data_IF_644021354314
#
_entry.id   IF_644021354314
#
_cell.length_a   1.000
_cell.length_b   1.000
_cell.length_c   1.000
_cell.angle_alpha   90.00
_cell.angle_beta   90.00
_cell.angle_gamma   90.00
#
_symmetry.space_group_name_H-M   'P 1'
#
loop_
_entity.id
_entity.type
_entity.pdbx_description
1 polymer ?
#
# COMPACT_ATOMS: atom_id res chain seq x y z
N UNK A 1 -26.77 -7.55 19.92
CA UNK A 1 -25.83 -7.37 20.06
C UNK A 1 -24.93 -6.63 18.86
N UNK A 2 -25.00 -5.00 18.77
CA UNK A 2 -24.19 -4.25 17.57
C UNK A 2 -23.06 -5.27 16.71
N UNK A 3 -23.64 -5.24 15.50
CA UNK A 3 -22.50 -5.84 14.43
C UNK A 3 -21.49 -4.66 14.40
N UNK A 4 -20.27 -5.20 14.91
CA UNK A 4 -18.78 -4.35 14.50
C UNK A 4 -18.06 -5.09 14.15
N UNK A 5 -17.63 -4.57 13.05
CA UNK A 5 -16.38 -5.25 12.02
C UNK A 5 -14.92 -4.60 12.12
N UNK A 6 -14.11 -5.00 12.30
CA UNK A 6 -12.43 -4.74 12.32
C UNK A 6 -11.59 -5.07 11.20
N UNK A 7 -11.75 -4.25 10.12
CA UNK A 7 -10.40 -4.75 8.93
C UNK A 7 -9.23 -3.77 8.61
N UNK A 8 -8.04 -4.16 8.44
CA UNK A 8 -6.94 -3.46 8.18
C UNK A 8 -6.55 -3.61 6.24
N UNK A 9 -6.45 -2.36 5.94
CA UNK A 9 -5.81 -2.33 4.80
C UNK A 9 -4.37 -2.08 5.04
N UNK A 10 -3.53 -2.26 3.48
CA UNK A 10 -2.31 -1.69 3.67
C UNK A 10 -1.97 -1.40 2.21
N UNK A 11 -0.85 -0.49 2.01
CA UNK A 11 -1.01 0.22 0.57
C UNK A 11 1.31 0.60 1.20
N UNK A 12 2.45 0.24 0.31
CA UNK A 12 3.83 0.16 0.85
C UNK A 12 3.63 0.47 2.39
N UNK A 13 4.16 1.69 2.64
CA UNK A 13 4.51 1.84 4.18
C UNK A 13 2.95 2.51 4.85
N UNK A 14 2.18 2.97 4.21
CA UNK A 14 0.52 3.31 4.97
C UNK A 14 -0.07 2.22 5.06
N UNK A 15 -0.61 1.87 6.46
CA UNK A 15 -1.72 1.20 7.18
C UNK A 15 -3.02 1.77 7.69
N UNK A 16 -3.83 1.48 7.36
CA UNK A 16 -5.46 1.56 7.48
C UNK A 16 -6.09 0.50 8.27
N UNK A 17 -6.68 0.89 9.57
CA UNK A 17 -7.48 -0.13 10.38
C UNK A 17 -8.89 0.87 10.55
N UNK A 18 -9.83 0.15 9.81
CA UNK A 18 -11.24 -0.09 9.82
C UNK A 18 -11.99 -0.02 10.54
N UNK A 19 -13.05 0.61 11.41
CA UNK A 19 -14.29 -0.55 12.61
C UNK A 19 -15.45 0.38 11.40
N UNK A 20 -16.09 -0.66 11.20
CA UNK A 20 -17.55 -0.32 10.66
C UNK A 20 -18.70 -0.90 12.02
N UNK A 21 -19.20 0.18 12.25
CA UNK A 21 -20.52 -0.24 13.35
C UNK A 21 -21.90 0.36 12.83
N UNK A 22 -23.03 -0.45 13.41
CA UNK A 22 -24.03 -0.12 12.30
C UNK A 22 -24.49 1.81 13.13
N UNK A 23 -25.05 2.37 12.14
CA UNK A 23 -25.41 4.05 12.72
C UNK A 23 -25.99 4.29 10.81
N UNK A 24 -25.43 6.17 11.52
CA UNK A 24 -26.12 7.16 10.57
C UNK A 24 -25.63 7.18 9.22
N UNK A 25 -24.66 6.58 8.50
CA UNK A 25 -23.64 7.22 7.74
C UNK A 25 -22.50 8.10 7.72
N UNK A 26 -22.04 8.09 8.87
CA UNK A 26 -20.59 9.03 9.89
C UNK A 26 -19.60 8.41 9.49
N UNK A 27 -18.38 8.84 8.12
CA UNK A 27 -17.21 8.40 8.05
C UNK A 27 -16.52 9.03 8.50
N UNK A 28 -15.36 9.01 9.56
CA UNK A 28 -14.17 9.43 9.68
C UNK A 28 -13.12 9.41 9.55
N UNK A 29 -12.01 9.87 8.92
CA UNK A 29 -10.49 9.58 8.92
C UNK A 29 -9.69 10.26 9.95
N UNK A 30 -9.04 9.52 10.39
CA UNK A 30 -8.14 10.00 11.78
C UNK A 30 -9.12 11.14 12.27
N UNK A 31 -10.46 10.64 12.99
CA UNK A 31 -11.07 11.74 13.69
C UNK A 31 -11.56 12.87 12.80
N UNK A 32 -11.32 13.32 11.39
CA UNK A 32 -11.48 13.82 10.61
C UNK A 32 -12.85 13.77 9.89
N UNK A 33 -14.19 14.43 9.43
CA UNK A 33 -14.87 13.71 8.72
C UNK A 33 -14.62 14.29 7.19
N UNK A 34 -15.13 12.96 6.70
CA UNK A 34 -14.50 12.46 5.22
C UNK A 34 -14.70 13.91 4.41
N UNK A 35 -15.27 14.80 4.69
CA UNK A 35 -16.05 16.10 4.09
C UNK A 35 -14.72 17.12 3.76
N UNK A 36 -14.32 16.90 5.06
CA UNK A 36 -13.16 17.51 5.37
C UNK A 36 -11.62 17.42 4.94
N UNK A 37 -11.76 16.38 4.59
CA UNK A 37 -10.63 15.53 4.26
C UNK A 37 -9.73 16.19 2.92
N UNK A 38 -8.70 16.44 3.41
CA UNK A 38 -7.64 16.98 1.92
C UNK A 38 -6.12 16.11 1.77
N UNK A 39 -6.04 15.90 0.64
CA UNK A 39 -6.48 16.86 -0.71
C UNK A 39 -7.84 15.87 -1.27
N UNK A 40 -8.58 17.04 -2.23
CA UNK A 40 -9.61 16.00 -3.02
C UNK A 40 -9.48 14.89 -3.55
N UNK A 41 -8.20 14.73 -4.07
CA UNK A 41 -7.97 13.48 -4.72
C UNK A 41 -8.38 12.46 -4.01
N UNK A 42 -7.54 12.38 -2.84
CA UNK A 42 -7.53 11.36 -1.69
C UNK A 42 -8.75 11.36 -1.88
N UNK A 43 -9.99 12.35 -0.87
CA UNK A 43 -11.51 12.08 -1.03
C UNK A 43 -11.80 11.54 -1.95
N UNK A 44 -11.49 12.07 -3.18
CA UNK A 44 -12.97 11.01 -4.25
C UNK A 44 -12.06 9.76 -4.14
N UNK A 45 -11.06 8.83 -4.14
CA UNK A 45 -10.72 7.70 -4.05
C UNK A 45 -10.53 7.07 -2.69
N UNK A 46 -11.09 8.06 -1.67
CA UNK A 46 -11.84 7.19 -0.66
C UNK A 46 -13.62 7.18 -0.98
N UNK A 47 -14.10 7.60 -1.97
CA UNK A 47 -15.41 7.83 -2.11
C UNK A 47 -15.76 6.78 -3.20
N UNK A 48 -14.84 6.38 -3.56
CA UNK A 48 -15.08 5.46 -4.97
C UNK A 48 -15.81 4.15 -4.18
N UNK A 49 -15.60 3.46 -3.25
CA UNK A 49 -15.89 2.26 -2.53
C UNK A 49 -17.25 2.39 -2.14
N UNK A 50 -17.52 3.42 -1.39
CA UNK A 50 -19.04 4.23 -0.86
C UNK A 50 -20.10 4.27 -1.86
N UNK A 51 -19.73 4.95 -2.98
CA UNK A 51 -20.75 5.36 -4.31
C UNK A 51 -20.70 3.96 -4.83
N UNK A 52 -20.22 3.07 -5.14
CA UNK A 52 -20.21 1.28 -5.42
C UNK A 52 -21.24 0.77 -4.88
N UNK A 53 -20.89 0.86 -3.34
CA UNK A 53 -21.57 0.31 -2.52
C UNK A 53 -23.65 0.93 -1.98
N UNK A 54 -23.25 1.97 -2.88
CA UNK A 54 -24.78 2.87 -2.95
C UNK A 54 -25.17 2.95 -1.40
N UNK A 55 -25.92 4.62 -1.47
CA UNK A 55 -26.02 5.39 -0.52
C UNK A 55 -27.37 4.22 0.67
N UNK A 56 -27.78 3.35 0.12
CA UNK A 56 -28.75 2.22 1.14
C UNK A 56 -27.75 1.62 2.40
N UNK A 57 -26.38 0.90 1.81
CA UNK A 57 -25.49 0.22 2.74
C UNK A 57 -24.85 1.85 3.68
N UNK A 58 -24.05 2.86 3.02
CA UNK A 58 -23.67 3.48 3.71
C UNK A 58 -24.56 4.43 4.67
N UNK A 59 -25.61 4.74 4.42
CA UNK A 59 -26.51 5.61 5.45
C UNK A 59 -26.70 4.55 6.72
N UNK A 60 -26.60 3.68 6.34
CA UNK A 60 -26.73 2.56 7.46
C UNK A 60 -25.25 2.69 8.61
N UNK A 61 -24.31 2.69 8.02
CA UNK A 61 -22.80 2.24 8.99
C UNK A 61 -22.60 3.61 9.36
N UNK A 62 -21.51 3.38 10.59
CA UNK A 62 -20.09 4.28 10.70
C UNK A 62 -19.18 3.76 10.72
N UNK A 63 -18.31 4.65 10.11
CA UNK A 63 -16.79 3.68 9.54
C UNK A 63 -16.19 4.98 10.19
N UNK A 64 -15.18 4.11 10.97
CA UNK A 64 -14.12 4.93 11.47
C UNK A 64 -12.38 4.30 10.85
N UNK A 65 -12.17 5.33 10.27
CA UNK A 65 -11.00 4.76 9.37
C UNK A 65 -9.34 5.60 10.32
N UNK A 66 -8.59 4.65 10.91
CA UNK A 66 -7.09 5.05 11.73
C UNK A 66 -6.21 4.58 10.60
N UNK A 67 -5.38 5.87 10.15
CA UNK A 67 -4.60 5.27 9.32
C UNK A 67 -3.42 5.84 9.72
N UNK A 68 -2.08 4.80 9.47
CA UNK A 68 -0.84 5.38 9.70
C UNK A 68 0.30 5.31 8.95
N UNK A 69 1.48 5.88 8.85
CA UNK A 69 2.71 5.63 7.83
C UNK A 69 2.58 6.22 6.34
N UNK A 70 3.85 6.15 5.52
CA UNK A 70 3.38 6.67 4.39
C UNK A 70 3.45 7.98 4.13
N UNK A 71 2.96 7.80 2.52
CA UNK A 71 2.42 9.47 2.25
C UNK A 71 1.19 9.55 1.82
N UNK A 72 0.48 10.55 1.35
CA UNK A 72 -1.42 11.16 1.38
C UNK A 72 -1.65 9.68 0.72
N UNK A 73 -1.04 9.96 -0.73
CA UNK A 73 -1.70 8.74 -2.08
C UNK A 73 -1.65 7.48 -1.16
N UNK A 74 -0.86 7.09 -0.26
CA UNK A 74 -0.43 5.46 0.57
C UNK A 74 -1.68 5.69 1.28
N UNK A 75 -2.04 6.64 1.98
CA UNK A 75 -2.83 6.37 2.78
C UNK A 75 -4.45 6.37 2.69
N UNK A 76 -4.35 7.18 1.44
CA UNK A 76 -5.88 6.81 0.78
C UNK A 76 -6.22 5.29 0.26
N UNK A 77 -5.05 4.80 -0.77
CA UNK A 77 -5.04 4.05 -0.76
C UNK A 77 -5.09 2.78 0.16
N UNK A 78 -5.02 2.54 1.23
CA UNK A 78 -4.85 1.89 2.73
C UNK A 78 -6.28 2.17 3.00
N UNK A 79 -6.69 2.98 3.04
CA UNK A 79 -8.18 3.65 3.31
C UNK A 79 -9.24 2.63 2.04
N UNK A 80 -9.10 3.34 1.53
CA UNK A 80 -9.98 2.59 0.24
C UNK A 80 -9.97 1.23 -0.14
N UNK A 81 -9.08 0.52 0.07
CA UNK A 81 -9.26 -1.09 0.30
C UNK A 81 -9.89 -1.48 1.48
N UNK A 82 -9.54 -0.74 2.50
CA UNK A 82 -9.98 -1.74 3.86
C UNK A 82 -11.40 -1.24 4.71
N UNK A 83 -11.80 -0.23 3.09
CA UNK A 83 -13.17 0.68 3.74
C UNK A 83 -14.16 -0.82 2.62
N UNK A 84 -13.46 -0.84 0.94
CA UNK A 84 -14.19 -1.81 0.33
C UNK A 84 -14.12 -3.30 1.42
N UNK A 85 -13.13 -3.71 1.82
CA UNK A 85 -13.40 -5.09 2.71
C UNK A 85 -14.18 -5.12 3.48
N UNK A 86 -14.42 -4.27 5.04
CA UNK A 86 -15.20 -4.03 5.39
C UNK A 86 -16.42 -3.90 5.16
N UNK A 87 -17.25 -2.82 3.95
CA UNK A 87 -18.37 -3.14 3.35
C UNK A 87 -18.75 -5.01 3.03
N UNK A 88 -17.90 -5.12 2.21
CA UNK A 88 -17.44 -6.56 1.86
C UNK A 88 -18.58 -7.45 2.97
N UNK A 89 -17.68 -7.17 3.81
CA UNK A 89 -17.66 -8.15 5.36
C UNK A 89 -19.12 -7.85 6.22
N UNK A 90 -19.37 -6.76 6.53
CA UNK A 90 -20.24 -6.38 6.94
C UNK A 90 -21.33 -6.79 6.11
N UNK A 91 -21.87 -6.38 5.07
CA UNK A 91 -23.02 -6.97 4.45
C UNK A 91 -23.20 -8.45 4.45
N UNK A 92 -21.85 -8.91 4.14
CA UNK A 92 -21.93 -10.40 3.81
C UNK A 92 -22.38 -10.71 2.37
N UNK A 93 -22.36 -9.99 1.54
CA UNK A 93 -23.36 -9.65 0.16
C UNK A 93 -22.10 -10.04 -1.00
N UNK A 94 -22.27 -11.27 -1.56
CA UNK A 94 -21.37 -11.58 -3.04
C UNK A 94 -21.77 -10.97 -4.07
N UNK A 95 -23.04 -10.10 -3.86
CA UNK A 95 -23.23 -9.26 -5.49
C UNK A 95 -22.06 -7.63 -5.34
N UNK A 96 -21.97 -7.64 -4.23
CA UNK A 96 -21.28 -6.17 -3.54
C UNK A 96 -19.71 -6.60 -4.01
N UNK A 97 -19.33 -8.08 -3.66
CA UNK A 97 -17.90 -7.95 -3.64
C UNK A 97 -17.87 -8.27 -5.51
N UNK A 98 -18.46 -8.80 -5.66
CA UNK A 98 -18.72 -8.98 -7.56
C UNK A 98 -18.48 -7.49 -7.95
N UNK A 99 -19.33 -6.76 -7.95
CA UNK A 99 -19.21 -5.23 -8.27
C UNK A 99 -17.66 -4.60 -8.12
N UNK A 100 -17.57 -5.10 -6.47
CA UNK A 100 -16.12 -4.59 -6.54
C UNK A 100 -15.07 -4.79 -7.40
N UNK A 101 -14.91 -6.14 -7.45
CA UNK A 101 -13.82 -6.70 -8.28
C UNK A 101 -14.00 -6.35 -9.74
N UNK A 102 -15.37 -6.31 -10.49
CA UNK A 102 -15.12 -5.71 -11.70
C UNK A 102 -15.10 -4.45 -12.18
N UNK A 103 -15.45 -3.61 -11.06
CA UNK A 103 -14.81 -1.93 -10.92
C UNK A 103 -13.41 -2.30 -10.73
N UNK A 104 -12.56 -2.75 -9.61
CA UNK A 104 -11.20 -2.84 -9.33
C UNK A 104 -10.57 -3.83 -8.37
N UNK A 105 -9.85 -4.60 -9.15
CA UNK A 105 -9.61 -5.82 -8.43
C UNK A 105 -9.06 -5.26 -6.79
N UNK A 106 -8.14 -4.00 -7.18
CA UNK A 106 -7.48 -3.47 -5.74
C UNK A 106 -8.43 -2.73 -4.72
N UNK A 107 -9.65 -2.83 -5.06
CA UNK A 107 -10.65 -2.55 -3.82
C UNK A 107 -10.39 -3.64 -3.15
N UNK A 108 -10.40 -5.13 -3.07
CA UNK A 108 -10.19 -6.03 -2.12
C UNK A 108 -8.77 -6.69 -2.22
N UNK A 109 -8.07 -6.60 -2.90
CA UNK A 109 -6.54 -7.34 -2.90
C UNK A 109 -5.56 -6.24 -2.79
N UNK A 110 -5.08 -6.95 -1.86
CA UNK A 110 -3.76 -5.47 -1.71
C UNK A 110 -2.83 -5.32 -2.65
N UNK A 111 -2.54 -4.34 -3.41
CA UNK A 111 -1.01 -4.00 -3.69
C UNK A 111 0.32 -4.76 -3.37
N UNK A 112 1.06 -5.56 -3.27
CA UNK A 112 2.30 -6.05 -2.85
C UNK A 112 3.07 -5.22 -3.45
N UNK A 113 3.59 -4.71 -4.22
CA UNK A 113 4.52 -4.17 -4.52
C UNK A 113 5.06 -3.01 -3.67
N UNK A 114 6.78 -2.81 -3.54
CA UNK A 114 7.37 -2.50 -2.67
C UNK A 114 8.63 -1.45 -3.21
N UNK A 115 8.90 -0.59 -2.90
CA UNK A 115 10.46 -0.50 -3.59
C UNK A 115 11.17 -1.09 -2.39
N UNK A 116 12.54 -2.34 -3.30
CA UNK A 116 13.39 -2.50 -2.61
C UNK A 116 14.23 -1.60 -2.09
N UNK A 117 14.75 -1.86 -1.28
CA UNK A 117 15.63 -0.98 0.04
C UNK A 117 17.24 -1.35 -0.79
N UNK A 118 17.50 -0.03 -1.06
CA UNK A 118 19.24 0.06 -1.67
C UNK A 118 20.10 -0.02 -0.46
N UNK A 119 21.22 -1.47 -0.36
CA UNK A 119 21.93 -1.81 0.47
C UNK A 119 23.14 -0.92 0.38
N UNK A 120 23.63 -0.33 2.02
CA UNK A 120 25.34 0.70 1.72
C UNK A 120 26.15 -0.13 0.39
N UNK A 121 26.85 0.71 0.32
CA UNK A 121 27.62 0.57 -1.20
C UNK A 121 27.51 -0.31 -2.29
N UNK A 122 25.80 -0.66 -2.64
CA UNK A 122 25.62 -0.47 -3.62
C UNK A 122 25.00 0.48 -4.75
N UNK A 123 25.15 0.17 -6.05
CA UNK A 123 24.32 0.84 -6.91
C UNK A 123 22.73 1.11 -6.63
N UNK A 124 22.24 -0.23 -6.72
CA UNK A 124 20.53 -0.50 -6.40
C UNK A 124 20.67 -1.47 -5.80
N UNK A 125 19.58 -1.46 -5.85
CA UNK A 125 18.83 -2.77 -4.54
C UNK A 125 19.13 -4.41 -5.13
N UNK A 126 19.06 -4.67 -6.26
CA UNK A 126 19.74 -5.80 -7.33
C UNK A 126 20.94 -5.48 -8.00
N UNK A 127 21.30 -4.27 -7.99
CA UNK A 127 22.98 -4.25 -8.46
C UNK A 127 23.92 -4.55 -7.66
N UNK A 128 24.80 -5.53 -8.02
CA UNK A 128 26.06 -5.66 -7.68
C UNK A 128 26.86 -4.50 -7.41
N UNK A 129 27.73 -4.64 -6.39
CA UNK A 129 29.13 -3.13 -6.62
C UNK A 129 29.83 -3.64 -7.96
N UNK A 130 30.29 -2.78 -8.24
CA UNK A 130 31.09 -2.73 -9.44
C UNK A 130 32.48 -3.22 -9.31
N UNK A 131 32.66 -4.47 -9.41
CA UNK A 131 34.30 -5.03 -9.46
C UNK A 131 35.37 -4.65 -10.36
N UNK A 132 36.42 -3.80 -9.67
CA UNK A 132 37.23 -3.51 -10.49
C UNK A 132 38.54 -4.54 -10.31
N UNK A 133 39.13 -5.37 -11.58
CA UNK A 133 40.07 -5.97 -12.03
C UNK A 133 41.55 -5.16 -12.73
N UNK A 134 41.49 -4.34 -12.20
CA UNK A 134 42.69 -3.49 -12.58
C UNK A 134 43.77 -3.87 -12.11
N UNK A 135 44.21 -3.99 -10.57
CA UNK A 135 44.70 -4.59 -10.11
C UNK A 135 45.78 -5.85 -9.90
N UNK A 136 44.72 -6.83 -10.56
CA UNK A 136 44.58 -8.19 -10.96
C UNK A 136 45.56 -8.10 -12.22
N UNK A 137 45.17 -7.29 -13.13
CA UNK A 137 46.27 -7.08 -14.50
C UNK A 137 47.74 -6.24 -14.16
N UNK A 138 47.93 -5.51 -13.30
CA UNK A 138 49.13 -5.45 -12.95
C UNK A 138 50.03 -5.88 -12.18
N UNK A 139 49.21 -6.85 -11.23
CA UNK A 139 50.30 -7.85 -10.18
C UNK A 139 50.51 -8.87 -11.58
N UNK A 140 49.95 -9.62 -12.64
CA UNK A 140 49.89 -10.59 -12.91
C UNK A 140 51.55 -9.60 -13.99
N UNK A 141 51.90 -8.33 -14.45
CA UNK A 141 52.52 -8.08 -15.42
C UNK A 141 53.59 -7.87 -14.90
N UNK A 142 53.67 -7.96 -13.17
CA UNK A 142 54.73 -7.93 -12.32
C UNK A 142 55.57 -9.21 -12.24
N UNK A 143 54.94 -10.01 -11.95
CA UNK A 143 55.10 -11.47 -12.00
C UNK A 143 55.71 -11.76 -13.38
N UNK A 144 55.60 -11.60 -14.67
CA UNK A 144 55.98 -11.41 -15.87
C UNK A 144 57.33 -10.95 -15.92
N UNK A 145 57.27 -9.75 -15.41
CA UNK A 145 58.36 -9.15 -15.28
C UNK A 145 60.00 -9.63 -14.32
N UNK A 146 59.24 -10.45 -13.38
CA UNK A 146 60.46 -11.03 -12.63
C UNK A 146 61.11 -12.36 -12.95
N UNK A 147 60.08 -13.28 -13.76
CA UNK A 147 60.60 -14.05 -14.38
C UNK A 147 61.15 -14.11 -15.42
N UNK A 148 61.43 -13.37 -16.05
CA UNK A 148 62.63 -12.31 -17.18
C UNK A 148 63.82 -12.15 -16.96
N UNK A 149 64.04 -11.68 -15.60
CA UNK A 149 64.93 -11.09 -14.74
C UNK A 149 65.44 -12.20 -14.33
N UNK A 150 64.90 -13.72 -14.23
CA UNK A 150 65.80 -14.65 -13.17
C UNK A 150 66.54 -15.68 -14.49
N UNK A 151 66.04 -15.25 -15.70
CA UNK A 151 66.96 -16.20 -16.42
C UNK A 151 68.06 -15.47 -17.16
#
# INVERSE_FOLDING_TARGET
MSKVVHISGKRKAATARVTIKEGKGVIRINKLLLDHYKPFLAKAKIQEPLILAGDDIVKKVNIDVNVKGGGWLGQCEASRLAIAKGLVQFTGSKKLEKTFLDYDRNLLVADVRFKEPYKPNDSKARAKRQKSYRWAVVTINYLSFINILIL
#
